data_IF_109334362624
#
_entry.id   IF_109334362624
#
_cell.length_a   1.000
_cell.length_b   1.000
_cell.length_c   1.000
_cell.angle_alpha   90.00
_cell.angle_beta   90.00
_cell.angle_gamma   90.00
#
_symmetry.space_group_name_H-M   'P 1'
#
loop_
_entity.id
_entity.type
_entity.pdbx_description
1 polymer ?
#
# COMPACT_ATOMS: atom_id res chain seq x y z
N UNK A 1 20.59 -40.04 -19.03
CA UNK A 1 20.04 -41.04 -17.97
C UNK A 1 19.73 -39.70 -16.47
N UNK A 2 18.94 -39.58 -16.13
CA UNK A 2 18.16 -38.99 -15.06
C UNK A 2 18.69 -39.79 -13.89
N UNK A 3 19.19 -39.15 -12.45
CA UNK A 3 18.65 -39.70 -11.25
C UNK A 3 18.48 -38.74 -10.73
N UNK A 4 17.59 -39.07 -8.96
CA UNK A 4 17.11 -38.19 -8.17
C UNK A 4 17.41 -38.70 -7.00
N UNK A 5 18.23 -37.31 -6.37
CA UNK A 5 18.85 -37.51 -5.23
C UNK A 5 18.44 -37.01 -3.92
N UNK A 6 17.46 -38.18 -3.20
CA UNK A 6 16.75 -37.05 -2.21
C UNK A 6 17.44 -37.23 -0.76
N UNK A 7 17.79 -36.11 0.02
CA UNK A 7 17.96 -36.15 1.43
C UNK A 7 17.51 -35.86 2.49
N UNK A 8 16.95 -36.84 3.21
CA UNK A 8 16.10 -36.72 4.47
C UNK A 8 17.15 -36.15 5.61
N UNK A 9 17.18 -35.17 6.44
CA UNK A 9 17.71 -35.09 7.87
C UNK A 9 16.82 -35.94 8.76
N UNK A 10 17.30 -36.64 9.06
CA UNK A 10 16.57 -37.40 10.03
C UNK A 10 15.81 -36.38 11.59
N UNK A 11 14.61 -36.03 11.43
CA UNK A 11 13.54 -35.29 12.70
C UNK A 11 12.76 -35.93 12.98
N UNK A 12 12.33 -35.87 14.36
CA UNK A 12 11.63 -36.37 15.34
C UNK A 12 11.40 -37.96 14.98
N UNK A 13 12.20 -38.43 15.10
CA UNK A 13 12.47 -39.97 15.19
C UNK A 13 11.69 -40.80 16.18
N UNK A 14 11.21 -40.42 17.24
CA UNK A 14 10.55 -40.76 17.96
C UNK A 14 9.06 -41.06 17.69
N UNK A 15 8.73 -40.11 16.60
CA UNK A 15 6.99 -39.53 16.65
C UNK A 15 6.76 -41.13 15.71
N UNK A 16 5.61 -41.30 15.92
CA UNK A 16 5.28 -42.93 14.90
C UNK A 16 4.89 -42.28 13.91
N UNK A 17 4.40 -41.56 13.56
CA UNK A 17 3.42 -40.90 12.38
C UNK A 17 4.99 -41.04 11.15
N UNK A 18 6.28 -40.37 11.94
CA UNK A 18 7.05 -40.01 11.19
C UNK A 18 7.66 -41.16 10.69
N UNK A 19 7.98 -42.10 11.34
CA UNK A 19 7.92 -43.56 11.42
C UNK A 19 7.22 -44.13 10.31
N UNK A 20 6.08 -44.18 9.99
CA UNK A 20 5.21 -44.46 9.46
C UNK A 20 5.70 -43.94 7.78
N UNK A 21 5.41 -42.66 7.77
CA UNK A 21 6.06 -42.09 6.44
C UNK A 21 7.21 -42.57 5.75
N UNK A 22 8.07 -42.36 6.71
CA UNK A 22 9.49 -43.13 6.64
C UNK A 22 9.72 -44.39 5.68
N UNK A 23 8.99 -45.30 6.37
CA UNK A 23 8.39 -46.77 6.04
C UNK A 23 7.97 -46.64 4.99
N UNK A 24 7.26 -45.85 4.53
CA UNK A 24 6.24 -45.51 3.57
C UNK A 24 6.99 -44.89 1.99
N UNK A 25 7.88 -44.03 2.65
CA UNK A 25 8.99 -43.60 1.28
C UNK A 25 9.90 -44.50 1.33
N UNK A 26 10.41 -44.71 1.72
CA UNK A 26 11.27 -46.13 1.74
C UNK A 26 10.54 -47.78 0.78
N UNK A 27 9.44 -48.07 1.11
CA UNK A 27 8.92 -48.28 -0.02
C UNK A 27 8.61 -48.44 -1.11
N UNK A 28 8.06 -47.07 -1.41
CA UNK A 28 8.49 -46.22 -2.68
C UNK A 28 9.35 -46.73 -3.84
N UNK A 29 10.53 -45.77 -2.97
CA UNK A 29 11.89 -45.99 -3.45
C UNK A 29 12.55 -47.31 -4.18
N UNK A 30 12.28 -48.08 -2.90
CA UNK A 30 12.74 -49.66 -3.48
C UNK A 30 11.70 -50.57 -4.41
N UNK A 31 10.69 -49.72 -4.96
CA UNK A 31 10.10 -49.99 -5.46
C UNK A 31 9.86 -50.02 -6.95
N UNK A 32 10.28 -48.14 -6.76
CA UNK A 32 10.90 -47.59 -7.98
C UNK A 32 12.23 -47.93 -8.47
N UNK A 33 13.00 -48.26 -7.41
CA UNK A 33 14.28 -49.10 -8.17
C UNK A 33 14.57 -49.90 -8.26
N UNK A 34 13.65 -50.79 -7.75
CA UNK A 34 13.78 -52.40 -8.23
C UNK A 34 13.09 -52.61 -9.83
N UNK A 35 12.12 -51.31 -10.02
CA UNK A 35 11.45 -51.51 -11.31
C UNK A 35 12.21 -50.85 -12.86
N UNK A 36 13.05 -49.85 -12.54
CA UNK A 36 13.78 -48.83 -13.09
C UNK A 36 15.23 -48.94 -13.10
N UNK A 37 16.09 -49.68 -12.35
CA UNK A 37 17.44 -49.52 -11.97
C UNK A 37 17.68 -50.80 -12.92
N UNK A 38 18.98 -50.87 -12.62
CA UNK A 38 19.81 -52.24 -13.47
C UNK A 38 21.13 -52.30 -12.87
N UNK A 39 21.65 -53.07 -12.97
CA UNK A 39 23.14 -53.30 -11.95
C UNK A 39 23.79 -52.22 -12.02
N UNK A 40 24.14 -51.60 -13.30
CA UNK A 40 25.18 -50.27 -13.11
C UNK A 40 24.24 -48.65 -12.83
N UNK A 41 22.87 -48.92 -12.28
CA UNK A 41 22.09 -47.53 -12.44
C UNK A 41 20.72 -47.80 -11.40
N UNK A 42 21.03 -46.92 -10.73
CA UNK A 42 20.14 -46.59 -9.49
C UNK A 42 19.39 -45.25 -9.97
N UNK A 43 17.85 -45.49 -9.92
CA UNK A 43 17.29 -44.47 -10.33
C UNK A 43 16.82 -43.09 -9.52
N UNK A 44 16.85 -43.75 -8.41
CA UNK A 44 16.94 -43.10 -6.84
C UNK A 44 17.37 -42.98 -5.78
N UNK A 45 18.56 -42.22 -5.20
CA UNK A 45 19.34 -42.49 -4.27
C UNK A 45 18.55 -41.28 -2.93
N UNK A 46 17.88 -42.24 -2.19
CA UNK A 46 17.54 -41.73 -0.95
C UNK A 46 18.72 -42.07 0.21
N UNK A 47 18.93 -40.69 1.21
CA UNK A 47 19.98 -40.62 1.98
C UNK A 47 19.45 -39.96 3.25
N UNK A 48 19.23 -41.06 4.18
CA UNK A 48 18.73 -40.51 5.55
C UNK A 48 19.86 -39.88 6.26
N UNK A 49 20.50 -38.81 5.69
CA UNK A 49 21.77 -38.06 6.44
C UNK A 49 21.82 -36.87 6.17
N UNK A 50 22.38 -36.26 7.08
CA UNK A 50 22.81 -34.74 7.02
C UNK A 50 23.91 -34.63 6.37
N UNK A 51 24.20 -33.42 5.46
CA UNK A 51 25.17 -33.40 4.72
C UNK A 51 25.72 -31.93 5.30
N UNK A 52 26.87 -31.69 5.45
CA UNK A 52 27.65 -30.43 5.69
C UNK A 52 27.47 -29.51 4.69
N UNK A 53 27.38 -28.02 5.19
CA UNK A 53 27.35 -27.06 4.47
C UNK A 53 27.54 -27.06 2.62
N UNK A 54 29.04 -27.22 2.94
CA UNK A 54 29.77 -27.26 1.84
C UNK A 54 29.56 -28.70 0.75
N UNK A 55 29.18 -29.87 1.09
CA UNK A 55 28.89 -30.73 0.71
C UNK A 55 27.17 -30.91 -0.30
N UNK A 56 26.56 -29.87 0.69
CA UNK A 56 25.06 -29.70 0.01
C UNK A 56 25.38 -28.37 -0.95
N UNK A 57 25.95 -27.43 -0.81
CA UNK A 57 26.23 -26.46 -1.54
C UNK A 57 27.08 -26.93 -3.13
N UNK A 58 28.23 -27.76 -2.91
CA UNK A 58 28.83 -28.71 -3.86
C UNK A 58 27.76 -29.44 -4.74
N UNK A 59 26.94 -30.23 -3.98
CA UNK A 59 25.52 -30.95 -4.87
C UNK A 59 24.72 -30.30 -5.82
N UNK A 60 24.43 -28.98 -4.80
CA UNK A 60 23.17 -27.51 -5.34
C UNK A 60 24.22 -27.71 -6.91
N UNK A 61 24.76 -27.17 -6.59
CA UNK A 61 25.51 -26.25 -7.85
C UNK A 61 26.16 -27.48 -9.13
N UNK A 62 26.36 -29.10 -8.71
CA UNK A 62 26.18 -29.59 -9.62
C UNK A 62 24.65 -30.11 -10.18
N UNK A 63 23.86 -29.79 -9.36
CA UNK A 63 22.45 -30.55 -9.91
C UNK A 63 21.83 -29.74 -11.26
N UNK A 64 21.18 -30.39 -12.06
CA UNK A 64 20.27 -29.46 -13.17
C UNK A 64 18.95 -29.17 -12.52
N UNK A 65 18.37 -29.83 -12.14
CA UNK A 65 16.81 -29.20 -11.84
C UNK A 65 16.64 -29.89 -10.19
N UNK A 66 16.19 -28.46 -9.34
CA UNK A 66 15.98 -28.70 -7.95
C UNK A 66 14.40 -28.98 -7.74
N UNK A 67 14.00 -30.18 -6.93
CA UNK A 67 12.59 -30.13 -7.23
C UNK A 67 12.14 -29.57 -5.67
N UNK A 68 11.26 -28.94 -5.65
CA UNK A 68 11.11 -28.26 -4.34
C UNK A 68 8.80 -28.47 -4.56
N UNK A 69 8.29 -29.47 -4.42
CA UNK A 69 7.35 -29.42 -4.20
C UNK A 69 5.99 -29.58 -2.91
N UNK A 70 6.84 -29.04 -1.95
CA UNK A 70 6.27 -29.20 -0.57
C UNK A 70 4.63 -28.63 -0.92
N UNK A 71 3.76 -29.69 -0.29
CA UNK A 71 2.06 -29.48 -0.27
C UNK A 71 1.87 -28.25 0.62
N UNK A 72 2.46 -27.52 1.64
CA UNK A 72 2.28 -26.20 2.06
C UNK A 72 3.86 -25.96 3.11
N UNK A 73 4.00 -24.84 2.48
CA UNK A 73 5.14 -24.31 3.37
C UNK A 73 5.40 -22.55 3.19
N UNK A 74 5.41 -22.31 4.77
CA UNK A 74 5.34 -20.77 4.93
C UNK A 74 6.42 -20.00 4.26
N UNK A 75 7.93 -20.89 3.73
CA UNK A 75 8.80 -19.86 3.19
C UNK A 75 9.83 -21.24 2.76
N UNK A 76 10.37 -21.91 1.79
CA UNK A 76 11.11 -22.44 1.47
C UNK A 76 12.91 -22.19 1.17
N UNK A 77 13.46 -21.87 2.02
CA UNK A 77 15.12 -21.67 2.15
C UNK A 77 15.72 -22.52 0.94
N UNK A 78 15.80 -23.54 1.06
CA UNK A 78 16.40 -24.69 -0.06
C UNK A 78 15.87 -23.84 -1.26
N UNK A 79 14.53 -23.38 -1.68
CA UNK A 79 14.70 -22.84 -3.25
C UNK A 79 15.98 -21.83 -3.58
N UNK A 80 15.98 -20.73 -2.05
CA UNK A 80 16.99 -19.26 -2.28
C UNK A 80 18.59 -20.00 -2.14
N UNK A 81 18.59 -21.51 -1.50
CA UNK A 81 20.14 -21.95 -1.41
C UNK A 81 20.15 -22.40 -2.79
N UNK A 82 19.36 -23.36 -3.56
CA UNK A 82 19.86 -23.67 -4.65
C UNK A 82 20.18 -22.81 -5.52
N UNK A 83 19.72 -21.59 -6.21
CA UNK A 83 19.37 -20.58 -6.51
C UNK A 83 21.12 -19.85 -6.42
N UNK A 84 21.22 -19.80 -5.50
CA UNK A 84 22.49 -19.75 -5.26
C UNK A 84 23.50 -19.54 -5.60
N UNK A 85 23.43 -21.32 -5.22
CA UNK A 85 24.94 -21.84 -6.19
C UNK A 85 24.69 -22.12 -7.56
N UNK A 86 23.78 -21.97 -8.04
CA UNK A 86 23.75 -22.11 -9.60
C UNK A 86 24.16 -21.17 -10.72
N UNK A 87 25.08 -20.16 -9.84
CA UNK A 87 26.00 -19.08 -10.63
C UNK A 87 26.90 -19.51 -12.46
N UNK A 88 26.96 -20.75 -12.36
CA UNK A 88 27.80 -21.78 -13.48
C UNK A 88 26.66 -22.47 -14.35
N UNK A 89 25.96 -23.45 -13.53
CA UNK A 89 25.30 -24.05 -14.21
C UNK A 89 23.80 -23.14 -14.78
N UNK A 90 23.51 -22.82 -13.94
CA UNK A 90 22.12 -21.94 -14.07
C UNK A 90 20.98 -23.06 -14.11
N UNK A 91 20.71 -24.09 -13.52
CA UNK A 91 19.95 -25.18 -12.87
C UNK A 91 18.81 -24.72 -12.82
N UNK A 92 17.62 -25.34 -13.40
CA UNK A 92 16.21 -25.02 -13.08
C UNK A 92 15.64 -25.25 -11.52
N UNK A 93 14.59 -24.49 -11.23
CA UNK A 93 13.83 -24.75 -10.31
C UNK A 93 12.41 -25.13 -10.66
N UNK A 94 11.97 -26.06 -10.02
CA UNK A 94 10.61 -26.05 -10.24
C UNK A 94 10.16 -26.52 -8.59
N UNK A 95 9.25 -25.25 -8.50
CA UNK A 95 8.53 -24.85 -7.12
C UNK A 95 7.23 -24.80 -7.03
N UNK A 96 6.75 -25.55 -5.81
CA UNK A 96 5.20 -25.71 -4.99
C UNK A 96 4.41 -24.04 -5.52
N UNK A 97 3.44 -24.02 -6.50
CA UNK A 97 2.53 -22.93 -5.98
C UNK A 97 2.04 -22.49 -4.01
N UNK A 98 2.39 -23.33 -3.59
CA UNK A 98 1.85 -23.29 -2.34
C UNK A 98 2.82 -23.25 -1.02
N UNK A 99 4.32 -22.80 -1.63
CA UNK A 99 5.56 -22.42 -1.08
C UNK A 99 5.13 -20.84 -1.38
N UNK A 100 5.92 -20.32 0.50
CA UNK A 100 6.14 -19.18 -0.17
C UNK A 100 7.21 -18.19 -0.50
N UNK A 101 7.78 -19.32 -0.98
CA UNK A 101 9.24 -18.96 -2.32
C UNK A 101 8.59 -18.63 -3.65
N UNK A 102 7.26 -19.43 -4.16
CA UNK A 102 6.75 -18.92 -4.89
C UNK A 102 6.39 -17.46 -5.60
N UNK A 103 6.19 -16.66 -4.60
CA UNK A 103 5.57 -15.60 -4.79
C UNK A 103 7.21 -14.66 -5.31
N UNK A 104 8.33 -15.15 -4.34
CA UNK A 104 9.77 -14.09 -4.91
C UNK A 104 10.42 -15.12 -6.06
N UNK A 105 10.17 -16.44 -6.30
CA UNK A 105 11.14 -17.30 -7.21
C UNK A 105 10.50 -17.78 -8.47
N UNK A 106 8.84 -17.15 -8.19
CA UNK A 106 8.13 -17.23 -9.34
C UNK A 106 8.20 -16.91 -10.62
N UNK A 107 9.05 -16.13 -10.91
CA UNK A 107 9.28 -15.63 -12.46
C UNK A 107 10.10 -16.43 -12.83
N UNK A 108 10.97 -16.90 -12.61
CA UNK A 108 12.16 -17.76 -12.79
C UNK A 108 11.82 -19.38 -12.77
N UNK A 109 10.88 -19.79 -11.83
CA UNK A 109 10.68 -20.96 -11.35
C UNK A 109 9.55 -22.00 -12.66
N UNK A 110 9.97 -22.88 -12.45
CA UNK A 110 7.97 -23.93 -13.37
C UNK A 110 7.74 -24.06 -12.09
N UNK A 111 6.86 -23.01 -11.90
CA UNK A 111 5.48 -23.37 -11.03
C UNK A 111 4.60 -24.45 -11.08
N UNK A 112 4.40 -25.16 -10.18
CA UNK A 112 3.43 -26.61 -10.00
C UNK A 112 2.72 -26.85 -9.32
N UNK A 113 1.55 -27.20 -9.47
CA UNK A 113 0.98 -27.88 -8.12
C UNK A 113 0.91 -29.40 -7.89
N UNK A 114 1.39 -29.72 -6.61
CA UNK A 114 1.84 -30.56 -5.97
C UNK A 114 0.80 -31.90 -5.54
N UNK A 115 -0.30 -31.43 -5.63
CA UNK A 115 -1.36 -32.78 -5.76
C UNK A 115 -1.61 -32.91 -7.33
N UNK A 116 -0.93 -32.57 -8.32
CA UNK A 116 -1.22 -33.33 -9.91
C UNK A 116 -0.27 -33.67 -10.02
N UNK A 117 0.14 -34.72 -9.84
CA UNK A 117 1.32 -35.78 -10.31
C UNK A 117 1.69 -35.66 -11.60
N UNK A 118 0.73 -35.35 -12.31
CA UNK A 118 1.07 -35.30 -14.30
C UNK A 118 1.54 -34.14 -14.90
N UNK A 119 0.82 -32.47 -13.25
CA UNK A 119 1.65 -31.76 -14.09
C UNK A 119 3.04 -31.63 -12.95
N UNK A 120 3.53 -32.26 -12.07
CA UNK A 120 4.43 -32.53 -11.41
C UNK A 120 5.72 -33.05 -12.56
N UNK A 121 5.36 -34.22 -13.34
CA UNK A 121 5.63 -35.23 -14.14
C UNK A 121 6.39 -34.24 -15.35
N UNK A 122 4.60 -33.45 -16.16
CA UNK A 122 5.81 -32.95 -16.85
C UNK A 122 6.66 -31.62 -16.53
N UNK A 123 6.77 -30.94 -15.52
CA UNK A 123 7.41 -30.34 -15.15
C UNK A 123 8.82 -30.15 -14.77
N UNK A 124 8.80 -31.80 -14.47
CA UNK A 124 10.42 -32.19 -14.49
C UNK A 124 10.75 -32.28 -16.07
N UNK A 125 9.92 -33.25 -16.72
CA UNK A 125 10.39 -33.12 -18.17
C UNK A 125 10.64 -31.85 -18.72
N UNK A 126 10.14 -30.75 -18.39
CA UNK A 126 10.14 -29.52 -19.36
C UNK A 126 12.12 -29.14 -18.89
N UNK A 127 11.52 -28.77 -17.39
CA UNK A 127 13.06 -28.35 -16.65
C UNK A 127 14.14 -29.20 -17.83
N UNK A 128 13.97 -30.13 -17.53
CA UNK A 128 15.08 -31.60 -18.00
C UNK A 128 15.71 -30.90 -19.67
N UNK A 129 14.57 -30.10 -20.28
CA UNK A 129 14.46 -30.26 -21.93
C UNK A 129 14.58 -28.17 -22.09
N UNK A 130 14.40 -28.01 -21.66
CA UNK A 130 14.53 -26.07 -21.73
C UNK A 130 15.96 -25.97 -22.33
N UNK A 131 15.93 -24.86 -23.26
CA UNK A 131 17.03 -24.85 -23.77
C UNK A 131 17.98 -23.88 -23.02
N UNK A 132 19.39 -23.66 -22.75
CA UNK A 132 20.46 -23.12 -22.40
C UNK A 132 20.19 -21.62 -22.11
N UNK A 133 19.68 -21.05 -23.14
CA UNK A 133 19.63 -19.69 -23.08
C UNK A 133 18.24 -19.31 -22.17
N UNK A 134 16.77 -20.19 -22.02
CA UNK A 134 15.87 -19.99 -21.55
C UNK A 134 16.47 -20.35 -20.15
N UNK A 135 17.44 -21.27 -20.21
CA UNK A 135 17.54 -21.76 -18.62
C UNK A 135 18.72 -20.80 -17.89
N UNK A 136 19.47 -19.89 -18.41
CA UNK A 136 20.30 -19.14 -18.16
C UNK A 136 19.43 -17.61 -17.73
N UNK A 137 18.04 -17.19 -18.53
CA UNK A 137 17.29 -15.90 -18.04
C UNK A 137 16.32 -16.51 -17.02
N UNK A 138 15.77 -17.44 -16.72
CA UNK A 138 14.92 -18.07 -15.53
C UNK A 138 16.44 -17.43 -14.52
N UNK A 139 16.97 -18.20 -14.75
CA UNK A 139 17.94 -18.16 -13.64
C UNK A 139 18.57 -16.83 -12.82
N UNK A 140 18.89 -15.84 -13.82
CA UNK A 140 19.14 -14.64 -14.21
C UNK A 140 17.98 -13.33 -13.30
N UNK A 141 16.77 -14.14 -13.34
CA UNK A 141 15.64 -13.45 -12.51
C UNK A 141 15.94 -13.67 -11.28
N UNK A 142 15.50 -15.31 -10.75
CA UNK A 142 15.70 -15.16 -9.54
C UNK A 142 17.09 -15.21 -9.07
N UNK A 143 18.01 -15.61 -9.16
CA UNK A 143 19.41 -15.34 -8.71
C UNK A 143 19.66 -13.48 -8.56
N UNK A 144 18.75 -12.61 -9.31
CA UNK A 144 18.87 -10.82 -8.76
C UNK A 144 17.72 -10.86 -7.53
N UNK A 145 16.67 -11.73 -7.53
CA UNK A 145 16.03 -11.56 -6.72
C UNK A 145 16.64 -11.77 -5.15
N UNK A 146 17.40 -13.55 -5.34
CA UNK A 146 18.04 -13.54 -4.02
C UNK A 146 19.36 -12.69 -3.39
N UNK A 147 19.76 -12.21 -4.73
CA UNK A 147 20.99 -10.78 -4.51
C UNK A 147 20.63 -9.94 -3.57
N UNK A 148 19.60 -9.47 -4.17
CA UNK A 148 18.93 -7.97 -3.31
C UNK A 148 18.03 -8.00 -2.09
N UNK A 149 17.22 -9.72 -2.07
CA UNK A 149 16.21 -9.83 -0.86
C UNK A 149 16.95 -10.35 0.42
N UNK A 150 17.79 -10.03 0.89
CA UNK A 150 19.12 -10.93 1.80
C UNK A 150 18.05 -10.93 3.34
N UNK A 151 18.48 -12.10 4.33
CA UNK A 151 18.20 -11.91 5.36
C UNK A 151 18.61 -10.65 5.82
N UNK A 152 19.50 -9.63 5.82
CA UNK A 152 19.85 -8.88 6.29
C UNK A 152 18.77 -7.50 6.02
N UNK A 153 18.46 -7.65 4.32
CA UNK A 153 17.77 -6.70 4.42
C UNK A 153 16.39 -7.04 5.11
N UNK A 154 15.67 -8.11 4.87
CA UNK A 154 14.58 -8.57 5.57
C UNK A 154 14.87 -7.80 7.23
N UNK A 155 15.66 -8.21 8.06
CA UNK A 155 15.77 -7.47 9.25
C UNK A 155 15.86 -6.06 9.18
N UNK A 156 16.14 -5.28 8.77
CA UNK A 156 15.98 -3.95 8.83
C UNK A 156 15.04 -3.47 8.29
N UNK A 157 14.59 -3.84 7.27
CA UNK A 157 13.11 -3.37 7.11
C UNK A 157 11.86 -3.70 8.20
N UNK A 158 12.06 -4.77 8.37
CA UNK A 158 11.30 -4.73 10.24
C UNK A 158 11.62 -4.08 11.23
N UNK A 159 12.85 -4.05 11.60
CA UNK A 159 13.32 -3.32 12.48
C UNK A 159 12.70 -1.96 12.26
N UNK A 160 12.91 -1.36 10.68
CA UNK A 160 12.82 0.01 10.92
C UNK A 160 11.09 0.14 10.78
N UNK A 161 10.08 -0.85 9.82
CA UNK A 161 8.68 -0.70 10.00
C UNK A 161 8.52 -0.92 11.40
N UNK A 162 8.76 -0.90 12.32
CA UNK A 162 9.04 -1.42 13.85
C UNK A 162 9.18 -0.15 14.54
N UNK A 163 10.38 0.29 13.99
CA UNK A 163 10.32 2.16 14.85
C UNK A 163 9.68 2.92 13.99
N UNK A 164 9.07 2.81 12.90
CA UNK A 164 8.26 3.38 12.08
C UNK A 164 6.95 4.10 13.20
N UNK A 165 6.86 2.37 13.46
CA UNK A 165 5.03 1.99 14.12
C UNK A 165 5.40 2.95 15.58
N UNK A 166 6.22 2.41 15.91
CA UNK A 166 6.87 3.14 17.06
C UNK A 166 6.43 4.38 17.32
N UNK A 167 7.23 5.27 16.47
CA UNK A 167 7.32 6.81 16.42
C UNK A 167 5.81 7.40 15.94
N UNK A 168 4.74 6.62 15.34
CA UNK A 168 3.27 6.55 15.13
C UNK A 168 2.17 6.53 16.23
N UNK A 169 3.26 5.33 17.11
CA UNK A 169 2.21 5.18 18.19
C UNK A 169 2.58 6.49 18.95
N UNK A 170 3.41 6.47 19.61
CA UNK A 170 4.16 7.60 20.16
C UNK A 170 3.44 8.91 19.81
N UNK A 171 3.38 9.58 18.41
CA UNK A 171 2.81 10.93 17.79
C UNK A 171 1.09 10.54 18.10
N UNK A 172 0.41 9.13 18.00
CA UNK A 172 -0.97 9.30 18.30
C UNK A 172 -1.14 9.51 20.25
N UNK A 173 -0.15 8.60 21.09
CA UNK A 173 0.05 9.04 22.13
C UNK A 173 0.34 10.22 23.10
N UNK A 174 0.87 11.25 22.45
CA UNK A 174 2.33 12.19 22.72
C UNK A 174 0.67 13.27 22.92
N UNK A 175 -0.07 13.58 22.32
CA UNK A 175 -1.40 14.78 22.36
C UNK A 175 -2.70 14.08 22.10
N UNK A 176 -3.07 13.59 23.09
CA UNK A 176 -4.68 14.04 23.36
C UNK A 176 -4.92 15.20 23.60
N UNK A 177 -5.20 16.43 22.54
CA UNK A 177 -4.94 17.75 23.28
C UNK A 177 -6.08 18.03 23.95
N UNK A 178 -5.80 18.76 24.97
CA UNK A 178 -6.93 19.34 26.18
C UNK A 178 -8.22 19.46 25.44
N UNK A 179 -9.41 18.78 25.53
CA UNK A 179 -10.81 18.73 25.39
C UNK A 179 -10.88 20.92 24.87
N UNK A 180 -11.17 21.08 23.77
CA UNK A 180 -11.46 22.79 23.59
C UNK A 180 -12.21 23.36 25.16
N UNK A 181 -11.89 23.97 25.38
CA UNK A 181 -12.38 25.36 26.01
C UNK A 181 -13.14 25.91 25.18
N UNK A 182 -14.89 25.72 25.38
CA UNK A 182 -15.57 26.47 24.53
C UNK A 182 -15.93 27.74 24.59
N UNK A 183 -15.81 28.25 26.22
CA UNK A 183 -16.05 29.12 26.89
C UNK A 183 -15.07 30.62 26.32
N UNK A 184 -13.69 29.97 26.13
CA UNK A 184 -12.58 30.90 25.64
C UNK A 184 -12.80 31.04 24.32
N UNK A 185 -12.59 30.34 23.58
CA UNK A 185 -13.44 30.42 22.03
C UNK A 185 -14.37 31.28 22.07
N UNK A 186 -15.47 31.13 22.42
CA UNK A 186 -16.80 32.15 22.56
C UNK A 186 -16.46 33.35 22.88
N UNK A 187 -15.40 33.80 24.06
CA UNK A 187 -15.02 34.59 24.87
C UNK A 187 -14.20 35.23 23.62
N UNK A 188 -13.30 34.78 23.06
CA UNK A 188 -12.10 35.47 21.76
C UNK A 188 -13.08 35.46 20.56
N UNK A 189 -14.09 34.83 20.25
CA UNK A 189 -15.13 35.38 19.24
C UNK A 189 -15.79 36.56 19.34
N UNK A 190 -16.36 36.85 20.70
CA UNK A 190 -17.12 38.01 20.69
C UNK A 190 -15.99 39.36 20.71
N UNK A 191 -14.67 39.05 21.39
CA UNK A 191 -13.91 39.87 21.22
C UNK A 191 -12.92 40.56 19.73
N UNK A 192 -12.69 39.34 19.13
CA UNK A 192 -12.52 39.46 17.79
C UNK A 192 -13.14 40.77 16.99
N UNK A 193 -12.51 41.47 16.26
CA UNK A 193 -13.14 42.07 14.99
C UNK A 193 -13.39 41.66 13.65
N UNK A 194 -12.51 41.33 13.35
CA UNK A 194 -12.28 40.19 12.11
C UNK A 194 -11.86 38.83 12.46
N UNK A 195 -12.30 37.48 11.67
CA UNK A 195 -12.28 36.32 12.43
C UNK A 195 -12.09 35.56 11.13
N UNK A 196 -11.27 34.46 11.45
CA UNK A 196 -11.33 33.52 9.94
C UNK A 196 -11.48 32.01 10.42
N UNK A 197 -12.68 31.09 10.09
CA UNK A 197 -12.62 29.93 9.93
C UNK A 197 -12.53 29.40 9.34
N UNK A 198 -11.81 28.04 9.41
CA UNK A 198 -11.49 27.14 8.54
C UNK A 198 -12.19 25.92 8.82
N UNK A 199 -12.54 25.70 7.82
CA UNK A 199 -13.37 24.09 8.24
C UNK A 199 -13.25 23.21 7.24
N UNK A 200 -12.59 21.87 7.74
CA UNK A 200 -12.28 20.64 7.34
C UNK A 200 -13.95 20.13 6.49
N UNK A 201 -14.14 19.61 5.45
CA UNK A 201 -15.35 18.59 5.13
C UNK A 201 -15.07 17.70 5.33
N UNK A 202 -14.82 16.54 5.18
CA UNK A 202 -14.76 15.32 5.65
C UNK A 202 -15.05 15.24 7.43
N UNK A 203 -15.48 13.99 7.71
CA UNK A 203 -15.67 13.90 9.38
C UNK A 203 -15.73 15.10 10.42
N UNK A 204 -15.93 16.59 9.66
CA UNK A 204 -16.00 17.53 9.84
C UNK A 204 -17.39 17.86 9.84
N UNK A 205 -17.63 18.45 8.84
CA UNK A 205 -19.58 18.77 8.43
C UNK A 205 -19.87 17.69 8.19
N UNK A 206 -19.47 16.73 7.73
CA UNK A 206 -20.04 15.29 7.43
C UNK A 206 -20.19 14.51 8.38
N UNK A 207 -21.40 13.68 9.09
CA UNK A 207 -21.76 12.74 9.93
C UNK A 207 -20.79 11.37 9.75
N UNK A 208 -19.82 11.31 10.73
CA UNK A 208 -19.38 10.25 10.61
C UNK A 208 -19.76 9.06 10.86
N UNK A 209 -20.73 8.16 10.26
CA UNK A 209 -21.46 6.87 11.02
C UNK A 209 -20.71 6.32 11.48
N UNK A 210 -21.19 6.21 12.59
CA UNK A 210 -20.49 5.32 13.84
C UNK A 210 -21.05 4.10 13.15
N UNK A 211 -19.72 3.10 13.09
CA UNK A 211 -20.57 1.66 13.00
C UNK A 211 -21.29 1.02 13.61
N UNK A 212 -22.54 0.37 12.82
CA UNK A 212 -23.48 0.17 13.82
C UNK A 212 -23.00 -1.07 14.45
N UNK A 213 -22.81 -0.90 15.83
CA UNK A 213 -23.32 -2.14 16.69
C UNK A 213 -23.11 -3.76 16.31
N UNK A 214 -22.13 -4.46 16.09
CA UNK A 214 -22.65 -5.68 15.74
C UNK A 214 -23.76 -5.94 15.76
N UNK A 215 -24.65 -6.52 14.53
CA UNK A 215 -25.69 -6.91 14.63
C UNK A 215 -26.79 -6.83 13.07
N UNK A 216 -26.83 -7.88 12.11
CA UNK A 216 -27.98 -7.73 11.25
C UNK A 216 -26.91 -7.06 10.04
N UNK A 217 -26.77 -8.11 9.14
CA UNK A 217 -26.19 -7.79 7.76
C UNK A 217 -27.25 -7.18 6.97
N UNK A 218 -26.48 -6.56 5.79
CA UNK A 218 -27.75 -6.14 4.87
C UNK A 218 -27.80 -4.28 5.38
N UNK A 219 -26.74 -3.51 5.76
CA UNK A 219 -27.02 -1.72 5.41
C UNK A 219 -25.47 -1.26 4.81
N UNK A 220 -24.48 -2.21 4.78
CA UNK A 220 -23.37 -1.24 4.51
C UNK A 220 -23.31 -0.13 2.98
N UNK A 221 -24.35 -0.31 2.12
CA UNK A 221 -24.34 0.39 0.73
C UNK A 221 -25.03 2.00 1.16
N UNK A 222 -26.00 1.75 2.52
CA UNK A 222 -26.15 3.29 2.69
C UNK A 222 -25.07 4.21 2.93
N UNK A 223 -24.31 3.75 3.82
CA UNK A 223 -22.82 4.29 4.83
C UNK A 223 -22.24 5.42 3.95
N UNK A 224 -21.75 5.23 2.46
CA UNK A 224 -20.98 5.92 1.67
C UNK A 224 -21.74 6.77 1.19
N UNK A 225 -23.00 6.78 1.19
CA UNK A 225 -23.92 8.09 0.75
C UNK A 225 -24.16 8.91 1.94
N UNK A 226 -24.70 8.45 3.03
CA UNK A 226 -24.54 9.36 4.51
C UNK A 226 -23.14 10.36 4.65
N UNK A 227 -21.96 9.50 3.95
CA UNK A 227 -20.32 9.95 4.55
C UNK A 227 -20.11 11.46 3.64
N UNK A 228 -21.45 11.72 2.51
CA UNK A 228 -21.06 12.76 1.54
C UNK A 228 -21.95 14.28 1.71
N UNK A 229 -23.14 14.03 2.85
CA UNK A 229 -24.06 14.70 3.52
C UNK A 229 -23.58 15.60 4.20
N UNK A 230 -23.83 16.89 4.26
CA UNK A 230 -23.40 17.94 5.38
C UNK A 230 -25.21 17.80 6.14
N UNK A 231 -24.33 17.38 8.03
CA UNK A 231 -25.36 17.24 8.90
C UNK A 231 -26.20 18.65 8.38
N UNK A 232 -27.66 18.65 8.19
CA UNK A 232 -28.59 19.91 8.20
C UNK A 232 -28.55 20.63 9.49
N UNK A 233 -27.76 20.11 10.59
CA UNK A 233 -27.78 21.33 11.90
C UNK A 233 -26.37 22.00 11.71
N UNK A 234 -25.37 21.29 11.34
CA UNK A 234 -24.49 22.22 10.84
C UNK A 234 -24.32 22.95 9.92
N UNK A 235 -25.23 22.37 8.79
CA UNK A 235 -25.26 23.24 7.68
C UNK A 235 -25.55 24.68 8.00
N UNK A 236 -27.05 24.55 9.21
CA UNK A 236 -27.52 25.97 10.00
C UNK A 236 -26.20 26.56 10.48
N UNK A 237 -25.61 26.32 11.35
CA UNK A 237 -24.33 26.72 11.69
C UNK A 237 -23.55 27.48 10.90
N UNK A 238 -23.51 27.00 9.73
CA UNK A 238 -22.35 27.70 8.48
C UNK A 238 -23.22 28.43 8.12
N UNK A 239 -24.44 28.38 8.02
CA UNK A 239 -24.89 29.57 7.31
C UNK A 239 -25.05 30.53 8.28
N UNK A 240 -25.29 30.49 9.56
CA UNK A 240 -25.17 31.55 10.94
C UNK A 240 -24.00 32.42 10.44
N UNK A 241 -22.57 31.59 10.19
CA UNK A 241 -21.22 31.97 10.67
C UNK A 241 -21.06 32.98 9.69
N UNK A 242 -21.93 32.54 8.16
CA UNK A 242 -21.43 33.07 6.72
C UNK A 242 -22.59 34.37 6.57
N UNK A 243 -23.50 34.45 7.78
CA UNK A 243 -24.23 36.05 7.94
C UNK A 243 -23.88 37.09 8.99
N UNK A 244 -22.77 36.91 9.33
CA UNK A 244 -21.89 37.64 10.01
C UNK A 244 -20.65 38.51 9.11
N UNK A 245 -20.61 39.42 8.19
CA UNK A 245 -19.84 40.28 7.50
C UNK A 245 -18.42 40.30 8.06
N UNK A 246 -17.77 40.21 9.76
CA UNK A 246 -16.70 40.12 10.42
C UNK A 246 -16.18 38.41 10.21
N UNK A 247 -16.49 37.90 9.38
CA UNK A 247 -16.61 36.30 9.71
C UNK A 247 -15.72 36.28 8.36
N UNK A 248 -14.80 35.38 7.57
CA UNK A 248 -14.11 34.75 6.68
C UNK A 248 -14.44 33.17 6.83
N UNK A 249 -15.30 32.47 6.21
CA UNK A 249 -15.56 31.18 6.18
C UNK A 249 -14.38 30.23 4.86
N UNK A 250 -13.53 29.35 5.32
CA UNK A 250 -12.98 28.75 4.46
C UNK A 250 -13.43 27.03 4.43
N UNK A 251 -13.59 26.36 3.08
CA UNK A 251 -13.87 25.14 3.29
C UNK A 251 -12.72 24.57 2.91
N UNK A 252 -12.22 23.14 3.19
CA UNK A 252 -11.31 22.47 2.65
C UNK A 252 -11.86 20.99 2.80
N UNK A 253 -11.62 20.81 1.56
CA UNK A 253 -12.45 19.19 1.09
C UNK A 253 -11.54 19.00 -0.28
N UNK A 254 -11.03 17.16 -0.02
CA UNK A 254 -10.62 16.51 -1.19
C UNK A 254 -11.97 16.29 -2.22
N UNK A 255 -13.02 16.69 -1.96
CA UNK A 255 -13.93 16.36 -2.92
C UNK A 255 -13.34 17.26 -4.35
N UNK A 256 -14.67 17.20 -5.67
CA UNK A 256 -14.41 17.75 -6.75
C UNK A 256 -14.93 19.07 -6.70
N UNK A 257 -14.74 19.71 -7.41
CA UNK A 257 -15.40 21.37 -7.18
C UNK A 257 -16.57 21.44 -7.38
N UNK A 258 -17.33 20.72 -8.56
CA UNK A 258 -18.41 20.12 -8.27
C UNK A 258 -19.56 20.09 -7.61
N UNK A 259 -18.83 19.20 -6.83
CA UNK A 259 -19.79 18.66 -5.22
C UNK A 259 -19.97 19.97 -4.80
N UNK A 260 -18.18 20.18 -4.39
CA UNK A 260 -18.92 21.56 -3.31
C UNK A 260 -19.53 22.87 -3.91
N UNK A 261 -19.46 23.07 -5.17
CA UNK A 261 -20.09 24.48 -5.64
C UNK A 261 -22.20 23.73 -5.96
N UNK A 262 -22.41 22.41 -5.73
CA UNK A 262 -23.58 22.14 -5.59
C UNK A 262 -24.28 22.64 -4.33
N UNK A 263 -23.34 21.88 -3.20
CA UNK A 263 -23.62 22.04 -1.68
C UNK A 263 -23.48 23.74 -0.77
N UNK A 264 -22.46 24.14 -1.44
CA UNK A 264 -22.28 25.49 -0.83
C UNK A 264 -22.02 26.91 -1.61
N UNK A 265 -22.08 26.52 -2.57
CA UNK A 265 -22.17 27.56 -3.96
C UNK A 265 -22.80 29.11 -3.40
N UNK A 266 -24.32 28.36 -2.86
CA UNK A 266 -25.26 29.08 -2.47
C UNK A 266 -24.83 30.26 -1.33
N UNK A 267 -23.46 29.89 -0.49
CA UNK A 267 -23.13 30.45 0.57
C UNK A 267 -21.95 31.57 -0.15
N UNK A 268 -21.87 32.85 0.98
CA UNK A 268 -20.14 33.38 0.62
C UNK A 268 -19.28 32.64 1.37
N UNK A 269 -18.71 31.94 0.72
CA UNK A 269 -17.72 30.86 1.36
C UNK A 269 -16.39 30.83 0.65
N UNK A 270 -15.49 30.83 0.66
CA UNK A 270 -14.01 30.45 0.04
C UNK A 270 -14.01 28.90 -0.03
N UNK A 271 -14.06 28.22 -1.10
CA UNK A 271 -13.41 26.71 -1.14
C UNK A 271 -12.24 26.65 -1.78
N UNK A 272 -11.87 25.50 -0.77
CA UNK A 272 -10.85 24.52 -1.19
C UNK A 272 -11.09 23.21 -1.48
N UNK A 273 -10.82 23.09 -2.93
CA UNK A 273 -11.18 21.38 -3.33
C UNK A 273 -10.52 20.69 -3.79
N UNK A 274 -10.17 19.70 -3.75
CA UNK A 274 -9.15 18.71 -3.83
C UNK A 274 -7.50 18.79 -3.50
N UNK A 275 -8.10 18.86 -2.31
CA UNK A 275 -7.33 19.04 -1.09
C UNK A 275 -6.35 20.43 -1.50
N UNK A 276 -6.76 21.71 -1.44
CA UNK A 276 -5.74 22.90 -1.87
C UNK A 276 -5.40 23.14 -3.42
N UNK A 277 -5.44 22.29 -4.56
CA UNK A 277 -5.57 22.24 -5.72
C UNK A 277 -6.57 23.32 -6.13
N UNK A 278 -7.40 23.29 -6.59
CA UNK A 278 -8.46 24.59 -7.00
C UNK A 278 -9.24 25.04 -6.07
N UNK A 279 -9.12 26.50 -6.21
CA UNK A 279 -10.26 27.83 -5.59
C UNK A 279 -10.92 28.55 -6.31
N UNK A 280 -12.35 28.18 -5.96
CA UNK A 280 -13.41 28.82 -6.40
C UNK A 280 -13.81 30.29 -5.86
N UNK A 281 -13.64 31.18 -6.36
CA UNK A 281 -13.43 32.27 -5.83
C UNK A 281 -15.06 32.58 -5.85
N UNK A 282 -15.47 33.64 -4.34
CA UNK A 282 -17.01 34.18 -4.38
C UNK A 282 -17.29 34.65 -5.35
N UNK A 283 -19.10 34.75 -5.13
CA UNK A 283 -19.81 35.40 -5.93
C UNK A 283 -19.63 36.52 -6.64
N UNK A 284 -18.97 37.29 -6.51
CA UNK A 284 -18.31 38.74 -7.25
C UNK A 284 -17.74 39.25 -8.10
N UNK A 285 -17.00 38.58 -8.36
CA UNK A 285 -15.72 38.26 -9.52
C UNK A 285 -16.38 38.02 -10.86
N UNK A 286 -15.52 38.20 -12.28
CA UNK A 286 -15.80 37.40 -12.88
C UNK A 286 -15.17 36.07 -13.60
N UNK A 287 -15.88 34.93 -13.38
CA UNK A 287 -14.97 34.52 -13.72
C UNK A 287 -14.11 34.22 -14.69
N UNK A 288 -13.24 34.58 -15.00
CA UNK A 288 -11.78 34.36 -16.11
C UNK A 288 -10.85 35.55 -15.79
N UNK A 289 -9.68 35.16 -15.68
CA UNK A 289 -9.26 34.78 -17.11
C UNK A 289 -9.10 33.18 -16.88
N UNK A 290 -8.53 32.32 -17.70
CA UNK A 290 -8.85 30.68 -18.57
C UNK A 290 -8.62 29.80 -17.15
N UNK A 291 -8.34 28.92 -16.35
CA UNK A 291 -7.60 28.31 -15.99
C UNK A 291 -6.07 28.43 -16.62
N UNK A 292 -5.16 29.18 -15.70
CA UNK A 292 -4.47 29.41 -16.01
C UNK A 292 -3.60 28.04 -16.43
N UNK A 293 -2.89 28.45 -17.99
CA UNK A 293 -2.19 27.36 -18.78
C UNK A 293 -1.02 27.11 -17.75
N UNK A 294 -1.66 25.47 -17.30
CA UNK A 294 -0.17 25.23 -16.43
C UNK A 294 1.22 25.40 -17.19
N UNK A 295 1.82 26.46 -17.52
CA UNK A 295 2.77 26.85 -17.49
C UNK A 295 3.88 28.06 -16.99
N UNK A 296 3.00 27.89 -15.91
CA UNK A 296 3.85 28.83 -14.75
C UNK A 296 4.42 27.76 -13.43
N UNK A 297 3.67 26.90 -13.00
CA UNK A 297 5.08 25.92 -12.45
C UNK A 297 5.15 24.42 -13.22
N UNK A 298 6.69 24.58 -13.47
CA UNK A 298 7.74 23.26 -13.96
C UNK A 298 7.43 23.30 -15.67
N UNK A 299 8.67 23.40 -16.43
CA UNK A 299 8.44 23.88 -17.47
C UNK A 299 9.41 22.47 -17.80
N UNK A 300 8.90 21.29 -18.18
CA UNK A 300 9.39 19.96 -18.74
C UNK A 300 7.84 19.40 -19.55
N UNK A 301 8.10 19.09 -20.86
CA UNK A 301 7.58 18.10 -21.90
C UNK A 301 5.90 18.13 -21.14
N UNK A 302 5.19 17.46 -22.32
CA UNK A 302 3.79 16.98 -22.58
C UNK A 302 3.75 15.33 -22.65
N UNK A 303 3.86 15.34 -21.33
CA UNK A 303 3.18 13.97 -20.92
C UNK A 303 2.49 14.26 -19.54
N UNK A 304 1.88 15.47 -19.41
CA UNK A 304 0.68 15.37 -19.06
C UNK A 304 -1.02 15.07 -19.24
N UNK A 305 -0.83 14.63 -19.92
CA UNK A 305 -2.25 14.20 -20.60
C UNK A 305 -2.55 12.38 -20.13
N UNK A 306 -3.74 12.63 -19.41
CA UNK A 306 -4.07 11.33 -18.80
C UNK A 306 -3.12 10.34 -18.17
N UNK A 307 -2.88 10.44 -16.77
CA UNK A 307 -2.87 9.59 -15.71
C UNK A 307 -4.60 9.69 -14.59
N UNK A 308 -5.51 9.93 -15.13
CA UNK A 308 -6.87 9.36 -15.07
C UNK A 308 -7.21 8.12 -14.86
N UNK A 309 -5.86 6.98 -15.16
CA UNK A 309 -6.36 5.62 -15.68
C UNK A 309 -6.29 4.81 -14.30
N UNK A 310 -7.48 4.36 -13.90
CA UNK A 310 -7.57 3.35 -13.65
C UNK A 310 -7.25 3.20 -11.86
N UNK A 311 -7.42 3.80 -11.02
CA UNK A 311 -7.52 4.05 -9.49
C UNK A 311 -8.46 5.16 -8.83
N UNK A 312 -9.19 5.32 -9.97
CA UNK A 312 -10.69 5.72 -9.57
C UNK A 312 -11.83 4.27 -9.46
N UNK A 313 -11.63 3.55 -9.74
CA UNK A 313 -12.28 1.82 -9.27
C UNK A 313 -11.73 1.50 -8.00
N UNK A 314 -10.40 1.91 -7.67
CA UNK A 314 -10.03 1.45 -5.82
C UNK A 314 -9.55 2.04 -5.01
N UNK A 315 -9.81 3.93 -5.00
CA UNK A 315 -9.84 4.82 -4.30
C UNK A 315 -11.48 4.26 -3.53
N UNK A 316 -12.06 3.91 -4.20
CA UNK A 316 -13.31 3.85 -3.55
C UNK A 316 -13.92 1.83 -3.03
N UNK A 317 -12.32 1.46 -2.34
CA UNK A 317 -12.47 -0.02 -1.88
C UNK A 317 -11.30 -0.18 -0.82
N UNK A 318 -11.07 0.40 0.51
CA UNK A 318 -10.79 0.05 1.76
C UNK A 318 -11.96 0.31 2.32
N UNK A 319 -12.58 1.10 2.21
CA UNK A 319 -13.95 1.51 2.97
C UNK A 319 -15.27 -0.12 3.34
N UNK A 320 -14.61 -0.39 1.71
CA UNK A 320 -16.49 -1.47 1.34
C UNK A 320 -15.26 -3.20 1.32
N UNK A 321 -14.69 -3.50 1.69
CA UNK A 321 -13.91 -4.46 1.71
C UNK A 321 -13.86 -5.13 3.00
N UNK A 322 -13.74 -6.17 3.50
CA UNK A 322 -12.92 -7.23 5.02
C UNK A 322 -12.06 -6.03 5.45
N UNK A 323 -11.76 -5.80 6.77
CA UNK A 323 -11.00 -4.97 7.33
C UNK A 323 -9.09 -5.66 6.81
N UNK A 324 -9.22 -7.00 6.83
CA UNK A 324 -7.70 -7.64 6.70
C UNK A 324 -7.65 -7.30 5.23
N UNK A 325 -8.04 -7.91 4.45
CA UNK A 325 -8.27 -8.07 3.13
C UNK A 325 -7.71 -6.44 2.55
N UNK A 326 -8.37 -5.62 2.78
CA UNK A 326 -8.45 -4.33 2.73
C UNK A 326 -7.12 -3.06 2.80
N UNK A 327 -6.47 -3.84 3.98
CA UNK A 327 -5.11 -3.51 4.54
C UNK A 327 -3.77 -4.18 3.78
N UNK A 328 -4.27 -5.41 3.30
CA UNK A 328 -3.00 -6.18 2.53
C UNK A 328 -3.18 -5.49 1.25
N UNK A 329 -4.22 -5.62 0.57
CA UNK A 329 -4.62 -4.56 -0.79
C UNK A 329 -3.80 -3.24 -0.48
N UNK A 330 -3.95 -2.62 0.19
CA UNK A 330 -3.70 -1.60 0.45
C UNK A 330 -2.01 -1.30 0.83
N UNK A 331 -1.13 -2.54 1.03
CA UNK A 331 -0.06 -2.44 1.28
C UNK A 331 0.61 -2.75 -0.33
N UNK A 332 -0.01 -3.65 -0.78
CA UNK A 332 0.33 -4.35 -2.11
C UNK A 332 0.37 -2.71 -3.03
N UNK A 333 -1.09 -1.85 -3.06
CA UNK A 333 -1.40 -0.86 -4.18
C UNK A 333 0.15 0.08 -3.75
N UNK A 334 -0.09 0.50 -2.11
CA UNK A 334 1.74 1.33 -1.91
C UNK A 334 2.78 0.77 -2.40
N UNK A 335 3.41 -0.61 -2.33
CA UNK A 335 4.60 -1.37 -3.25
C UNK A 335 4.73 -1.23 -4.29
N UNK A 336 3.60 -1.18 -4.91
CA UNK A 336 3.34 -0.76 -6.74
C UNK A 336 3.44 0.66 -7.25
N UNK A 337 2.97 1.36 -6.02
CA UNK A 337 3.12 2.87 -6.66
C UNK A 337 4.67 3.38 -6.19
N UNK A 338 5.11 3.08 -5.18
CA UNK A 338 6.81 3.11 -4.50
C UNK A 338 7.61 2.32 -5.43
N UNK A 339 7.53 1.58 -5.94
CA UNK A 339 8.41 0.85 -7.04
C UNK A 339 8.03 0.88 -8.37
N UNK A 340 7.15 1.61 -8.68
CA UNK A 340 5.74 1.46 -10.22
C UNK A 340 6.38 2.85 -11.16
N UNK A 341 5.67 3.04 -12.18
CA UNK A 341 5.69 4.12 -13.00
C UNK A 341 6.06 5.61 -12.57
N UNK A 342 5.29 5.83 -11.22
CA UNK A 342 5.27 6.95 -10.36
C UNK A 342 6.39 7.39 -9.52
N UNK A 343 7.44 6.06 -9.27
CA UNK A 343 8.38 5.93 -8.35
C UNK A 343 9.14 7.98 -8.66
N UNK A 344 9.54 8.02 -10.36
CA UNK A 344 9.96 8.98 -10.61
C UNK A 344 9.59 10.50 -10.97
N UNK A 345 7.79 10.45 -10.95
CA UNK A 345 6.96 11.36 -11.22
C UNK A 345 7.19 12.56 -9.76
N UNK A 346 6.49 14.03 -10.26
CA UNK A 346 7.00 14.60 -8.80
C UNK A 346 5.87 14.50 -7.96
N UNK A 347 5.20 13.50 -7.70
CA UNK A 347 3.95 13.18 -6.72
C UNK A 347 4.09 12.76 -5.16
N UNK A 348 3.68 12.87 -4.37
CA UNK A 348 3.42 12.60 -2.55
C UNK A 348 2.43 11.90 -2.65
N UNK A 349 2.63 10.36 -2.03
CA UNK A 349 1.84 9.54 -1.80
C UNK A 349 1.32 9.76 -0.20
N UNK A 350 0.19 9.88 0.00
CA UNK A 350 -0.34 10.11 1.55
C UNK A 350 -1.13 8.61 2.16
N UNK A 351 -0.58 8.25 3.09
CA UNK A 351 -1.47 6.86 3.66
C UNK A 351 -2.50 7.84 4.79
N UNK A 352 -3.45 7.57 4.74
CA UNK A 352 -4.30 7.96 5.65
C UNK A 352 -5.03 6.33 6.25
N UNK A 353 -5.76 6.67 7.10
CA UNK A 353 -6.21 5.32 8.13
C UNK A 353 -7.04 4.73 7.12
N UNK A 354 -7.78 5.32 6.60
CA UNK A 354 -8.84 3.95 5.57
C UNK A 354 -8.55 4.11 3.95
N UNK A 355 -7.46 4.92 3.29
CA UNK A 355 -7.06 5.52 2.17
C UNK A 355 -5.59 5.74 1.79
N UNK A 356 -5.46 5.81 0.34
CA UNK A 356 -4.42 6.41 -0.07
C UNK A 356 -4.24 7.67 -1.17
N UNK A 357 -3.62 8.33 -1.01
CA UNK A 357 -4.03 9.67 -2.05
C UNK A 357 -2.70 9.80 -2.44
N UNK A 358 -2.65 9.89 -3.47
CA UNK A 358 -1.85 10.84 -4.87
C UNK A 358 -1.46 11.79 -4.92
N UNK A 359 -0.75 12.98 -4.69
CA UNK A 359 -1.21 14.45 -5.03
C UNK A 359 0.39 14.86 -5.80
N UNK A 360 0.56 16.04 -6.45
CA UNK A 360 1.86 16.76 -6.42
C UNK A 360 2.34 17.18 -5.87
N UNK A 361 3.97 16.83 -5.76
CA UNK A 361 4.93 16.84 -4.34
C UNK A 361 4.54 18.85 -4.93
N UNK A 362 4.51 19.34 -3.35
CA UNK A 362 4.15 20.75 -3.01
C UNK A 362 2.99 21.48 -2.70
N UNK A 363 1.85 20.43 -3.28
CA UNK A 363 0.24 20.82 -3.05
C UNK A 363 0.34 19.98 -1.44
N UNK A 364 0.17 20.89 -0.76
CA UNK A 364 -0.78 20.70 0.84
C UNK A 364 -1.36 21.74 0.78
N UNK A 365 -2.19 21.30 1.93
CA UNK A 365 -3.59 22.06 2.44
C UNK A 365 -2.99 23.51 3.12
N UNK A 366 -1.76 23.27 3.83
CA UNK A 366 -1.04 24.73 4.69
C UNK A 366 -0.76 25.73 2.99
N UNK A 367 0.11 25.45 2.32
CA UNK A 367 0.50 25.77 1.07
C UNK A 367 -0.80 26.89 0.85
N UNK A 368 -2.08 25.92 0.54
CA UNK A 368 -3.50 26.37 -0.17
C UNK A 368 -3.41 27.55 0.22
N UNK A 369 -3.69 27.20 2.05
CA UNK A 369 -4.41 28.15 3.06
C UNK A 369 -3.76 29.36 2.77
N UNK A 370 -2.26 29.49 2.79
CA UNK A 370 -1.03 30.80 2.56
C UNK A 370 -1.81 31.40 0.92
N UNK A 371 -1.83 30.81 0.10
CA UNK A 371 -2.38 31.29 -0.93
C UNK A 371 -3.31 31.85 -1.09
N UNK A 372 -4.63 31.55 -0.30
CA UNK A 372 -5.84 31.80 -0.10
C UNK A 372 -6.00 33.01 0.74
N UNK A 373 -5.01 33.01 2.07
CA UNK A 373 -4.77 35.02 2.86
C UNK A 373 -4.47 35.45 1.95
N UNK A 374 -3.48 34.80 1.33
CA UNK A 374 -2.98 36.82 -0.07
C UNK A 374 -4.14 36.84 -0.82
N UNK A 375 -4.80 35.47 -1.17
CA UNK A 375 -5.93 36.11 -2.05
C UNK A 375 -7.16 36.79 -1.48
N UNK A 376 -7.33 36.84 -0.18
CA UNK A 376 -8.66 37.40 1.01
C UNK A 376 -7.68 39.21 0.61
N UNK A 377 -6.32 38.99 0.95
CA UNK A 377 -5.65 40.40 1.32
C UNK A 377 -5.44 41.02 -0.14
N UNK A 378 -5.75 40.20 -1.37
CA UNK A 378 -5.86 40.94 -2.13
C UNK A 378 -7.37 41.52 -3.08
N UNK A 379 -8.12 41.21 -2.47
CA UNK A 379 -9.43 41.44 -3.27
C UNK A 379 -9.90 42.97 -1.67
N UNK A 380 -9.04 42.60 -0.57
CA UNK A 380 -9.99 43.53 0.33
C UNK A 380 -8.91 43.91 0.79
N UNK A 381 -7.46 44.76 0.47
CA UNK A 381 -6.41 44.78 1.49
C UNK A 381 -5.31 44.41 2.44
N UNK A 382 -4.46 44.57 2.81
CA UNK A 382 -3.66 44.00 3.53
C UNK A 382 -4.48 44.07 5.00
N UNK A 383 -5.22 44.66 5.23
CA UNK A 383 -5.94 45.22 6.47
C UNK A 383 -7.39 43.35 6.42
N UNK A 384 -7.16 43.17 5.69
CA UNK A 384 -8.70 42.15 4.94
C UNK A 384 -8.20 40.64 5.14
N UNK A 385 -6.96 40.57 5.37
CA UNK A 385 -5.87 39.50 5.79
C UNK A 385 -5.58 39.14 7.21
N UNK A 386 -5.40 40.44 7.63
CA UNK A 386 -5.38 40.90 9.13
C UNK A 386 -6.76 40.10 9.77
N UNK A 387 -6.44 39.08 10.57
CA UNK A 387 -7.15 38.31 11.47
C UNK A 387 -7.02 38.23 13.07
N UNK A 388 -7.76 38.66 13.87
CA UNK A 388 -7.96 38.85 15.05
C UNK A 388 -7.89 37.70 16.07
N UNK A 389 -8.17 36.64 14.95
CA UNK A 389 -9.05 35.26 15.46
C UNK A 389 -8.79 34.34 14.33
N UNK A 390 -8.09 32.98 14.82
CA UNK A 390 -8.31 31.87 13.61
C UNK A 390 -8.98 30.78 14.86
N UNK A 391 -10.02 30.22 14.09
CA UNK A 391 -10.41 29.10 14.07
C UNK A 391 -10.21 27.85 13.08
N UNK A 392 -9.40 26.91 13.19
CA UNK A 392 -9.20 25.80 12.49
C UNK A 392 -9.90 24.20 13.04
N UNK A 393 -10.82 23.90 12.07
CA UNK A 393 -11.36 22.57 12.65
C UNK A 393 -11.69 21.95 11.40
N UNK A 394 -10.72 20.50 11.56
CA UNK A 394 -10.50 19.66 10.51
C UNK A 394 -10.12 17.98 11.22
N UNK A 395 -10.97 16.99 10.99
CA UNK A 395 -9.73 16.13 10.46
C UNK A 395 -9.37 16.19 9.37
N UNK A 396 -7.91 16.04 9.71
CA UNK A 396 -6.83 16.46 8.56
C UNK A 396 -5.77 14.69 8.36
N UNK A 397 -5.28 14.50 7.43
CA UNK A 397 -4.11 13.72 7.11
C UNK A 397 -3.12 14.23 7.87
N UNK A 398 -1.96 13.87 8.32
CA UNK A 398 -0.93 13.85 8.94
C UNK A 398 -0.04 14.47 7.95
N UNK A 399 -0.05 14.65 7.07
CA UNK A 399 0.65 14.91 6.25
C UNK A 399 0.13 16.82 5.83
N UNK A 400 -0.99 17.10 6.13
CA UNK A 400 -1.97 18.10 6.01
C UNK A 400 -1.80 18.97 7.43
N UNK A 401 -1.34 18.32 8.64
CA UNK A 401 -1.38 18.92 9.93
C UNK A 401 -0.95 20.00 10.00
N UNK A 402 -0.16 20.79 8.87
CA UNK A 402 0.68 21.93 8.46
C UNK A 402 0.02 22.76 8.68
N UNK A 403 -1.24 22.69 7.98
CA UNK A 403 -2.36 23.40 8.46
C UNK A 403 -2.83 24.32 9.80
N UNK A 404 -2.59 23.49 10.92
CA UNK A 404 -2.93 24.06 12.18
C UNK A 404 -1.08 24.53 12.89
N UNK A 405 -0.61 24.51 12.16
CA UNK A 405 0.86 24.39 12.45
C UNK A 405 1.27 26.43 11.66
N UNK A 406 -0.04 26.30 10.36
CA UNK A 406 0.61 27.51 9.77
C UNK A 406 -0.13 28.64 10.85
N UNK A 407 -1.11 28.46 11.88
CA UNK A 407 -1.44 29.77 12.59
C UNK A 407 -1.08 29.61 14.01
N UNK A 408 0.30 28.55 14.33
CA UNK A 408 1.19 28.59 15.89
C UNK A 408 1.73 29.92 15.31
#
# INVERSE_FOLDING_TARGET
>A
QVLLVQIAVPSRTDVPEYQKLRSMVHEIVGRINGQYGTLTYVPIFHLDTSLSFTELCALYAVTDVALVTSLRDGMNLVSYEYVACQSDNAGVLVLSEFAGAAQSLGAGALLVNPWNISDVAQAIYDALSISEEERRERHRQNYMHVQTHTAQHWADTFITELNDTHIEADLRMRHTPPPLDVQEVVRAYQSSKRRLVVLGYNATLTTSVEAPRWGRGRRQFEQVKALAKVNPRVMQSVCALCTDPANVVVIFSGSETSKLDEIFGHLPVWLAAENGVFFPLPFSLPRYPPPLSLSLCVPTAPMCVHIYMYIRTHIHTCIRTDVEFGRIQARDLLQHLWTGPISNAPVEIIQGGKSVEVRPVGVTKGLAMQRLVGLIAAEGGIEAAAFDMVLCIGHLLGRDENLFSLFE
#
